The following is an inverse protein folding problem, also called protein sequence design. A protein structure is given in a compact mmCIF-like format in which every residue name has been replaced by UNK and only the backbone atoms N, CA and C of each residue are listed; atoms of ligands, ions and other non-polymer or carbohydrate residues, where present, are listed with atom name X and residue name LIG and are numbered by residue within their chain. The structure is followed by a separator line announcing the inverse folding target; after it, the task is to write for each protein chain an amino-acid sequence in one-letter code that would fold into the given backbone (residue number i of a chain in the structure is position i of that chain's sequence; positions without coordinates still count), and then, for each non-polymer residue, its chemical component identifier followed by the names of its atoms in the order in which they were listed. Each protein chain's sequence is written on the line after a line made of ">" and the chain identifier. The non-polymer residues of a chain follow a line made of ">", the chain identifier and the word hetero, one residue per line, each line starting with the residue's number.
data_IF_609413447429
#
_entry.id   IF_609413447429
#
_cell.length_a   1.000
_cell.length_b   1.000
_cell.length_c   1.000
_cell.angle_alpha   90.00
_cell.angle_beta   90.00
_cell.angle_gamma   90.00
#
_symmetry.space_group_name_H-M   'P 1'
#
loop_
_entity.id
_entity.type
_entity.pdbx_description
1 polymer ?
#
# COMPACT_ATOMS: atom_id res chain seq x y z
N UNK A 1 15.05 -11.67 -10.94
CA UNK A 1 16.00 -11.73 -10.14
C UNK A 1 15.32 -11.21 -8.73
N UNK A 2 15.09 -11.63 -7.78
CA UNK A 2 14.39 -10.69 -6.80
C UNK A 2 14.79 -10.41 -5.26
N UNK A 3 15.36 -9.20 -4.97
CA UNK A 3 16.17 -8.85 -3.92
C UNK A 3 15.76 -9.69 -2.62
N UNK A 4 16.94 -10.30 -1.91
CA UNK A 4 17.04 -11.01 -0.70
C UNK A 4 17.13 -10.24 -0.03
N UNK A 5 16.87 -9.54 1.10
CA UNK A 5 17.22 -8.37 1.92
C UNK A 5 17.25 -9.34 3.66
N UNK A 6 17.53 -10.85 3.26
CA UNK A 6 17.76 -11.72 4.88
C UNK A 6 16.51 -11.96 5.62
N UNK A 7 16.94 -12.94 6.34
CA UNK A 7 15.69 -12.91 7.82
C UNK A 7 15.37 -11.97 8.70
N UNK A 8 14.89 -12.06 9.34
CA UNK A 8 14.82 -10.83 10.57
C UNK A 8 14.05 -11.40 11.57
N UNK A 9 13.79 -10.83 13.07
CA UNK A 9 13.32 -11.20 13.97
C UNK A 9 11.63 -10.72 14.47
N UNK A 10 10.78 -10.91 14.37
CA UNK A 10 9.15 -10.15 14.65
C UNK A 10 9.48 -9.77 15.78
N UNK A 11 10.54 -10.15 17.10
CA UNK A 11 10.13 -9.36 18.49
C UNK A 11 10.91 -8.73 18.41
N UNK A 12 12.28 -8.22 17.26
CA UNK A 12 12.96 -6.96 17.74
C UNK A 12 12.57 -5.48 17.64
N UNK A 13 13.15 -4.85 18.48
CA UNK A 13 12.27 -3.34 18.76
C UNK A 13 12.08 -2.83 17.41
N UNK A 14 12.36 -2.91 16.34
CA UNK A 14 12.84 -2.42 14.93
C UNK A 14 12.09 -3.97 14.32
N UNK A 15 11.23 -4.36 14.43
CA UNK A 15 10.56 -5.14 13.70
C UNK A 15 9.44 -4.71 12.77
N UNK A 16 8.36 -3.88 13.19
CA UNK A 16 7.49 -3.36 11.93
C UNK A 16 8.46 -2.66 10.69
N UNK A 17 9.40 -1.83 11.22
CA UNK A 17 10.20 -1.17 10.19
C UNK A 17 11.05 -1.46 9.62
N UNK A 18 11.66 -2.91 9.56
CA UNK A 18 11.96 -3.91 8.80
C UNK A 18 11.01 -4.89 8.19
N UNK A 19 9.77 -5.11 8.35
CA UNK A 19 8.53 -6.07 7.97
C UNK A 19 7.94 -4.88 6.67
N UNK A 20 7.44 -3.42 7.03
CA UNK A 20 7.38 -2.79 6.25
C UNK A 20 8.57 -2.51 4.97
N UNK A 21 9.83 -2.60 5.47
CA UNK A 21 11.06 -2.17 4.58
C UNK A 21 10.74 -3.52 3.56
N UNK A 22 10.79 -4.74 4.09
CA UNK A 22 10.23 -5.90 3.15
C UNK A 22 9.22 -5.73 2.31
N UNK A 23 7.63 -5.34 2.73
CA UNK A 23 7.09 -6.06 2.37
C UNK A 23 6.74 -5.07 0.71
N UNK A 24 7.44 -3.78 1.04
CA UNK A 24 7.57 -2.89 -0.28
C UNK A 24 8.86 -2.98 -1.02
N UNK A 25 9.71 -3.81 -0.70
CA UNK A 25 10.94 -4.15 -1.08
C UNK A 25 10.87 -5.46 -2.02
N UNK A 26 9.61 -5.73 -2.12
CA UNK A 26 9.15 -7.04 -3.58
C UNK A 26 9.81 -8.35 -2.96
N UNK A 27 10.63 -8.07 -2.30
CA UNK A 27 11.47 -9.24 -1.58
C UNK A 27 10.90 -10.50 -0.67
N UNK A 28 11.33 -11.88 -1.29
CA UNK A 28 10.77 -12.59 0.15
C UNK A 28 11.21 -11.99 1.44
N UNK A 29 9.99 -13.04 2.56
CA UNK A 29 9.47 -12.54 4.02
C UNK A 29 10.35 -14.13 4.28
N UNK A 30 11.37 -13.89 5.40
CA UNK A 30 11.79 -14.95 5.94
C UNK A 30 12.04 -14.45 7.39
N UNK A 31 11.50 -15.15 8.70
CA UNK A 31 11.56 -15.02 9.89
C UNK A 31 12.66 -15.74 10.34
N UNK A 32 13.43 -15.59 11.27
CA UNK A 32 14.28 -16.20 12.17
C UNK A 32 14.04 -16.64 13.37
N UNK A 33 12.29 -16.03 13.67
CA UNK A 33 12.38 -16.21 15.80
C UNK A 33 12.61 -17.50 15.94
N UNK A 34 13.00 -17.69 17.55
CA UNK A 34 12.68 -18.89 18.14
C UNK A 34 11.40 -19.25 17.96
N UNK A 35 11.22 -20.80 17.59
CA UNK A 35 10.49 -21.31 17.69
C UNK A 35 8.81 -21.09 19.03
N UNK A 36 8.06 -20.80 18.68
CA UNK A 36 7.22 -20.42 19.83
C UNK A 36 7.27 -18.96 20.13
N UNK A 37 8.13 -18.26 19.36
CA UNK A 37 8.15 -16.55 20.29
C UNK A 37 8.44 -15.72 18.72
N UNK A 38 6.76 -15.71 18.46
CA UNK A 38 6.52 -14.69 16.72
C UNK A 38 5.84 -14.15 17.77
N UNK A 39 5.94 -12.68 17.02
CA UNK A 39 4.85 -11.23 16.93
C UNK A 39 4.26 -11.64 15.91
N UNK A 40 2.82 -12.42 16.14
CA UNK A 40 1.45 -12.88 14.99
C UNK A 40 0.53 -10.90 14.81
N UNK A 41 1.04 -10.52 15.30
CA UNK A 41 0.03 -9.05 14.81
C UNK A 41 1.02 -8.46 14.09
N UNK A 42 2.73 -8.36 14.30
CA UNK A 42 3.21 -8.43 13.20
C UNK A 42 3.38 -9.01 11.43
N UNK A 43 3.52 -10.60 11.70
CA UNK A 43 3.14 -11.26 10.61
C UNK A 43 1.91 -11.19 10.05
N UNK A 44 0.58 -11.21 10.93
CA UNK A 44 -0.52 -10.66 9.77
C UNK A 44 -0.54 -9.48 9.20
N UNK A 45 0.46 -8.38 9.25
CA UNK A 45 0.77 -7.38 8.35
C UNK A 45 1.43 -8.09 6.95
N UNK A 46 1.92 -9.06 7.15
CA UNK A 46 2.94 -9.50 6.09
C UNK A 46 2.45 -10.74 5.21
N UNK A 47 1.70 -11.41 5.73
CA UNK A 47 1.36 -13.49 5.08
C UNK A 47 -0.21 -12.91 5.77
N UNK A 48 -1.06 -13.58 4.01
CA UNK A 48 -2.10 -13.97 4.44
C UNK A 48 -2.39 -15.37 5.26
N UNK A 49 -3.42 -15.75 5.50
CA UNK A 49 -3.80 -17.02 6.36
C UNK A 49 -3.20 -17.83 5.62
N UNK A 50 -3.75 -17.88 3.89
CA UNK A 50 -3.30 -19.21 3.24
C UNK A 50 -1.31 -19.40 3.58
N UNK A 51 -0.52 -18.47 4.20
CA UNK A 51 0.73 -18.43 4.28
C UNK A 51 1.57 -17.51 2.84
N UNK A 52 0.85 -17.02 2.19
CA UNK A 52 1.23 -16.41 0.45
C UNK A 52 1.88 -14.94 0.80
N UNK A 53 2.22 -13.90 0.81
CA UNK A 53 2.54 -12.71 0.67
C UNK A 53 1.82 -11.76 -0.25
N UNK A 54 1.40 -10.83 -0.17
CA UNK A 54 0.82 -9.57 -0.88
C UNK A 54 2.67 -8.81 -1.57
N UNK A 55 2.99 -9.53 -1.93
CA UNK A 55 4.42 -9.18 -2.23
C UNK A 55 3.92 -8.29 -3.76
N UNK A 56 5.00 -6.83 -3.73
CA UNK A 56 5.14 -5.69 -4.59
C UNK A 56 5.69 -6.61 -5.95
N UNK A 57 5.67 -5.84 -7.27
CA UNK A 57 5.82 -6.69 -8.37
C UNK A 57 7.42 -6.27 -9.18
N UNK A 58 7.81 -5.13 -8.11
CA UNK A 58 9.44 -4.66 -8.32
C UNK A 58 10.40 -5.80 -7.72
N UNK A 59 12.10 -5.25 -7.69
CA UNK A 59 12.47 -4.85 -6.60
C UNK A 59 12.71 -3.26 -6.43
N UNK A 60 12.50 -3.27 -5.07
CA UNK A 60 12.37 -1.94 -4.28
C UNK A 60 13.53 -1.05 -4.95
N UNK A 61 13.22 0.14 -5.29
CA UNK A 61 14.12 1.29 -5.08
C UNK A 61 13.82 2.60 -4.97
N UNK A 62 15.31 2.90 -4.64
CA UNK A 62 15.17 4.38 -4.10
C UNK A 62 14.01 5.37 -5.33
N UNK A 63 13.26 6.55 -4.53
CA UNK A 63 12.94 7.33 -5.47
C UNK A 63 14.01 8.26 -6.09
N UNK A 64 13.47 8.66 -6.75
CA UNK A 64 14.89 10.10 -7.86
C UNK A 64 14.94 10.68 -7.24
N UNK A 65 14.58 11.72 -5.91
CA UNK A 65 15.14 12.97 -5.20
C UNK A 65 16.17 12.25 -4.33
N UNK A 66 15.67 10.95 -3.68
CA UNK A 66 16.37 10.56 -2.39
C UNK A 66 17.90 9.69 -3.11
N UNK A 67 17.78 9.42 -4.47
CA UNK A 67 18.70 8.14 -5.29
C UNK A 67 20.35 8.49 -5.08
N UNK A 68 20.80 9.78 -4.57
CA UNK A 68 22.52 10.32 -4.41
C UNK A 68 22.79 10.46 -3.04
N UNK A 69 21.40 10.34 -2.18
CA UNK A 69 21.47 10.99 -0.51
C UNK A 69 22.21 9.81 0.25
N UNK A 70 22.70 10.29 1.42
CA UNK A 70 23.45 9.30 2.41
C UNK A 70 22.30 9.41 3.90
N UNK A 71 20.96 8.67 3.54
CA UNK A 71 20.10 8.78 4.00
C UNK A 71 19.99 8.16 5.67
N UNK A 72 21.30 7.70 5.86
CA UNK A 72 22.16 6.93 7.22
C UNK A 72 23.11 8.15 8.01
N UNK A 73 23.23 9.27 7.05
CA UNK A 73 24.40 10.00 7.94
C UNK A 73 23.90 11.28 8.06
N UNK A 74 23.34 12.01 6.20
CA UNK A 74 23.92 13.44 6.24
C UNK A 74 22.72 14.12 7.06
N UNK A 75 21.83 13.65 8.18
CA UNK A 75 21.63 14.43 9.12
C UNK A 75 19.89 15.23 8.52
N UNK A 76 19.57 14.77 7.28
CA UNK A 76 18.41 15.99 6.32
C UNK A 76 17.74 14.62 5.59
N UNK A 77 18.30 13.37 5.13
CA UNK A 77 17.29 13.18 3.76
C UNK A 77 16.76 11.81 4.65
N UNK A 78 15.20 11.46 4.60
CA UNK A 78 14.76 10.11 4.46
C UNK A 78 15.15 9.22 3.26
N UNK A 79 15.07 8.10 3.84
CA UNK A 79 15.13 7.26 3.10
C UNK A 79 13.62 6.63 2.08
N UNK A 80 13.63 7.04 0.94
CA UNK A 80 12.32 6.56 -0.41
C UNK A 80 12.26 5.83 -0.79
N UNK A 81 11.51 4.74 -0.74
CA UNK A 81 11.73 3.25 -1.43
C UNK A 81 9.93 3.00 -2.30
N UNK A 82 10.05 3.12 -3.48
CA UNK A 82 8.79 3.25 -3.93
C UNK A 82 8.96 1.74 -4.78
N UNK A 83 7.15 1.28 -5.42
CA UNK A 83 7.18 -0.15 -6.12
C UNK A 83 5.90 0.04 -6.62
N UNK A 84 5.45 -1.08 -7.07
CA UNK A 84 4.23 -1.63 -8.24
C UNK A 84 3.77 -2.91 -7.44
N UNK A 85 2.30 -2.32 -7.79
CA UNK A 85 1.05 -4.06 -7.41
C UNK A 85 0.36 -3.29 -9.00
N UNK A 86 -0.60 -4.13 -9.16
CA UNK A 86 -1.05 -4.59 -10.54
C UNK A 86 -1.92 -3.45 -10.91
N UNK A 87 -2.47 -2.94 -9.78
CA UNK A 87 -3.38 -1.68 -10.01
C UNK A 87 -2.78 -0.46 -9.59
N UNK A 88 -1.82 -0.02 -8.16
CA UNK A 88 -1.69 0.75 -7.52
C UNK A 88 0.19 0.68 -7.03
N UNK A 89 0.93 1.87 -6.91
CA UNK A 89 1.69 1.87 -6.33
C UNK A 89 1.97 2.04 -4.89
N UNK A 90 3.29 2.07 -4.10
CA UNK A 90 3.27 1.90 -2.73
C UNK A 90 4.65 2.89 -2.89
N UNK A 91 4.78 4.06 -2.08
CA UNK A 91 6.10 4.82 -1.64
C UNK A 91 6.37 4.27 0.28
N UNK A 92 7.26 3.59 0.43
CA UNK A 92 7.38 3.91 2.14
C UNK A 92 9.03 4.48 1.96
N UNK A 93 8.44 5.71 3.49
CA UNK A 93 9.36 6.51 3.42
C UNK A 93 9.93 6.51 5.31
N UNK A 94 11.54 5.96 5.43
CA UNK A 94 11.86 5.54 6.27
C UNK A 94 13.23 6.86 7.26
N UNK A 95 12.99 6.99 8.12
CA UNK A 95 14.39 7.52 8.86
C UNK A 95 15.41 6.51 9.00
N UNK A 96 16.66 6.43 8.33
CA UNK A 96 17.63 5.98 8.45
C UNK A 96 18.72 6.25 9.64
N UNK A 97 18.33 7.41 9.90
CA UNK A 97 19.67 8.15 10.33
C UNK A 97 20.49 7.75 11.52
N UNK A 98 21.62 7.71 12.20
CA UNK A 98 22.55 7.07 13.43
C UNK A 98 23.28 6.08 13.31
N UNK A 99 23.51 5.18 12.43
CA UNK A 99 23.66 3.91 12.79
C UNK A 99 23.94 3.50 10.98
N UNK A 100 24.76 3.63 10.64
CA UNK A 100 25.39 2.79 9.01
C UNK A 100 26.37 1.84 8.99
N UNK A 101 26.53 0.72 7.86
CA UNK A 101 27.56 0.13 7.54
C UNK A 101 28.70 0.56 7.48
N UNK A 102 29.90 0.51 8.11
CA UNK A 102 31.42 1.34 7.84
C UNK A 102 32.06 0.44 6.64
N UNK A 103 32.68 0.74 5.68
CA UNK A 103 33.74 -0.11 4.74
C UNK A 103 34.62 -0.28 5.52
N UNK A 104 35.42 0.30 6.10
CA UNK A 104 36.53 0.71 6.75
C UNK A 104 36.72 -0.04 7.85
N UNK A 105 36.08 -0.48 8.75
CA UNK A 105 35.64 -1.39 9.93
C UNK A 105 34.97 -2.72 9.77
N UNK A 106 34.68 -2.93 8.54
CA UNK A 106 33.00 -3.67 8.23
C UNK A 106 32.53 -4.29 9.12
N UNK A 107 31.78 -3.28 10.11
CA UNK A 107 30.92 -3.53 11.09
C UNK A 107 29.73 -2.05 10.55
N UNK A 108 28.89 -2.70 10.97
CA UNK A 108 27.91 -1.29 11.35
C UNK A 108 28.15 -0.68 12.43
N UNK A 109 28.08 0.58 12.61
CA UNK A 109 28.68 2.06 13.12
C UNK A 109 27.88 2.80 13.87
N UNK A 110 27.53 2.76 15.21
CA UNK A 110 26.87 3.82 15.58
C UNK A 110 27.71 5.27 15.46
N UNK A 111 27.00 6.29 14.39
CA UNK A 111 27.67 7.59 14.41
C UNK A 111 26.77 8.86 14.86
N UNK A 112 26.06 8.70 15.35
CA UNK A 112 25.25 9.51 16.43
C UNK A 112 23.82 8.48 17.13
N UNK A 113 24.33 8.54 18.25
CA UNK A 113 23.25 7.73 18.99
C UNK A 113 21.51 8.45 19.48
N UNK A 114 21.41 9.90 19.26
CA UNK A 114 20.23 10.15 19.28
C UNK A 114 19.96 11.19 18.08
N UNK A 115 19.71 10.39 16.45
CA UNK A 115 19.23 11.40 15.60
C UNK A 115 18.17 11.86 15.55
N UNK A 116 17.73 13.30 14.78
CA UNK A 116 17.17 14.04 15.02
C UNK A 116 15.93 13.81 14.14
N UNK A 117 14.37 14.24 14.00
CA UNK A 117 13.81 14.34 13.81
C UNK A 117 13.59 14.97 12.50
N UNK A 118 12.88 14.01 11.54
CA UNK A 118 13.31 14.33 9.41
C UNK A 118 11.61 14.76 9.02
N UNK A 119 11.70 15.67 8.34
CA UNK A 119 10.56 16.11 7.41
C UNK A 119 11.22 15.77 6.41
N UNK A 120 9.74 14.98 5.61
CA UNK A 120 10.29 15.16 3.81
C UNK A 120 8.87 15.59 3.41
N UNK A 121 8.48 14.73 1.96
CA UNK A 121 7.40 15.30 1.33
C UNK A 121 7.40 13.67 0.59
N UNK A 122 5.98 13.37 0.01
CA UNK A 122 5.71 12.03 -0.81
C UNK A 122 4.66 12.98 -2.13
N UNK A 123 4.99 12.32 -2.84
CA UNK A 123 3.97 12.76 -4.22
C UNK A 123 3.42 11.08 -4.87
N UNK A 124 2.50 11.16 -5.60
CA UNK A 124 2.14 10.36 -6.67
C UNK A 124 3.20 9.87 -7.34
N UNK A 125 4.10 10.93 -8.16
CA UNK A 125 5.11 10.65 -8.80
C UNK A 125 6.21 10.38 -7.92
N UNK A 126 7.01 10.04 -7.10
CA UNK A 126 7.44 9.40 -6.21
C UNK A 126 7.51 7.79 -7.29
N UNK A 127 6.29 7.37 -7.14
CA UNK A 127 6.63 5.79 -7.91
C UNK A 127 6.66 6.49 -9.24
N UNK A 128 7.72 5.81 -9.78
CA UNK A 128 7.99 6.30 -10.83
C UNK A 128 7.09 5.51 -12.20
N UNK A 129 6.62 3.95 -12.18
CA UNK A 129 6.08 3.73 -12.85
C UNK A 129 4.32 4.39 -12.98
N UNK A 130 3.95 4.95 -11.51
CA UNK A 130 2.76 5.49 -11.94
C UNK A 130 1.70 5.72 -13.12
N UNK A 131 1.94 6.55 -14.05
CA UNK A 131 1.36 7.02 -15.13
C UNK A 131 0.90 5.74 -15.86
N UNK A 132 2.06 4.62 -16.28
CA UNK A 132 2.16 3.39 -17.03
C UNK A 132 0.96 2.64 -16.51
N UNK A 133 1.06 2.62 -15.15
CA UNK A 133 0.15 1.72 -14.36
C UNK A 133 -1.83 2.59 -14.28
N UNK A 134 -1.52 3.82 -14.07
CA UNK A 134 -2.95 4.62 -14.32
C UNK A 134 -3.95 4.65 -15.91
N UNK A 135 -2.44 4.12 -17.20
CA UNK A 135 -3.22 4.61 -18.12
C UNK A 135 -2.61 5.85 -18.90
N UNK A 136 -3.18 6.22 -20.70
CA UNK A 136 -2.54 6.87 -21.40
C UNK A 136 -3.58 8.27 -20.70
N UNK A 137 -4.81 8.08 -20.03
CA UNK A 137 -5.80 9.00 -20.06
C UNK A 137 -5.60 9.84 -18.62
N UNK A 138 -4.87 9.37 -17.91
CA UNK A 138 -4.36 9.61 -16.57
C UNK A 138 -4.19 11.16 -16.16
N UNK A 139 -4.82 12.09 -15.49
CA UNK A 139 -4.78 13.09 -15.39
C UNK A 139 -3.88 13.96 -14.39
N UNK A 140 -3.51 12.76 -13.86
CA UNK A 140 -2.13 13.03 -12.48
C UNK A 140 -2.99 12.92 -10.90
N UNK A 141 -4.04 12.80 -10.74
CA UNK A 141 -4.51 12.63 -9.78
C UNK A 141 -5.02 11.38 -9.04
N UNK A 142 -4.24 10.83 -8.04
CA UNK A 142 -4.22 9.69 -7.37
C UNK A 142 -5.24 9.90 -6.03
N UNK A 143 -5.37 8.83 -5.32
CA UNK A 143 -5.84 9.11 -3.52
C UNK A 143 -4.10 7.75 -2.90
N UNK A 144 -3.74 8.88 -1.74
CA UNK A 144 -3.29 8.12 -1.13
C UNK A 144 -3.51 7.55 0.21
N UNK A 145 -3.13 6.53 0.95
CA UNK A 145 -3.61 5.98 2.10
C UNK A 145 -2.59 5.60 2.79
N UNK A 146 -2.57 5.91 4.17
CA UNK A 146 -1.47 6.32 5.05
C UNK A 146 -2.01 4.77 5.88
N UNK A 147 -0.67 4.04 5.99
CA UNK A 147 -0.94 3.23 6.41
C UNK A 147 -0.89 3.31 8.01
N UNK A 148 0.07 4.05 8.78
CA UNK A 148 0.20 3.98 9.99
C UNK A 148 -0.96 5.38 10.73
N UNK A 149 -1.31 5.78 9.95
CA UNK A 149 -2.56 6.72 10.44
C UNK A 149 -3.88 6.62 10.05
N UNK A 150 -3.97 5.75 8.94
CA UNK A 150 -5.07 5.27 8.35
C UNK A 150 -6.22 6.23 7.27
N UNK A 151 -5.21 7.62 7.49
CA UNK A 151 -5.75 8.15 6.20
C UNK A 151 -5.68 8.43 4.70
N UNK A 152 -6.81 8.69 4.08
CA UNK A 152 -7.33 9.30 2.81
C UNK A 152 -6.75 10.28 2.97
N UNK A 153 -5.92 10.27 1.57
CA UNK A 153 -6.09 11.57 1.00
C UNK A 153 -5.90 11.85 -0.46
N UNK A 154 -7.02 12.68 -1.45
CA UNK A 154 -6.91 12.96 -2.28
C UNK A 154 -5.93 13.79 -2.58
N UNK A 155 -5.02 13.50 -3.74
CA UNK A 155 -4.10 14.17 -4.23
C UNK A 155 -3.92 14.85 -5.56
N UNK A 156 -4.02 16.05 -5.62
CA UNK A 156 -3.64 16.45 -7.11
C UNK A 156 -2.52 16.29 -7.59
N UNK A 157 -2.66 16.87 -9.29
CA UNK A 157 -1.07 16.08 -9.81
C UNK A 157 -0.07 17.33 -9.40
N UNK A 158 1.15 16.91 -9.29
CA UNK A 158 2.20 17.35 -8.44
C UNK A 158 1.78 17.97 -7.03
N UNK A 159 0.91 17.63 -6.17
CA UNK A 159 0.52 18.06 -4.68
C UNK A 159 1.96 16.97 -4.09
N UNK A 160 1.87 17.72 -2.76
CA UNK A 160 2.80 17.21 -1.98
C UNK A 160 2.11 16.45 -0.79
N UNK A 161 2.74 15.37 -0.30
CA UNK A 161 2.28 15.71 1.08
C UNK A 161 3.09 15.21 2.41
N UNK A 162 3.40 16.27 3.38
CA UNK A 162 4.44 16.02 4.11
C UNK A 162 4.44 14.89 5.14
N UNK A 163 5.53 14.68 5.48
CA UNK A 163 6.04 13.36 6.40
C UNK A 163 7.25 13.80 7.10
N UNK A 164 7.03 13.79 8.51
CA UNK A 164 7.85 13.98 10.10
C UNK A 164 8.08 12.68 10.68
N UNK A 165 9.18 12.18 10.55
CA UNK A 165 9.53 11.16 11.59
C UNK A 165 10.55 11.29 12.27
N UNK A 166 10.89 10.24 13.51
CA UNK A 166 11.95 10.28 14.47
C UNK A 166 12.61 9.24 14.05
N UNK A 167 13.65 8.60 14.58
CA UNK A 167 14.52 8.09 14.00
C UNK A 167 14.17 6.23 14.18
N UNK A 168 14.52 5.43 13.45
CA UNK A 168 13.77 4.21 13.13
C UNK A 168 12.36 4.36 13.05
N UNK A 169 11.37 5.57 12.38
CA UNK A 169 10.13 5.85 12.16
C UNK A 169 9.97 5.41 11.00
N UNK A 170 8.81 5.10 10.08
CA UNK A 170 8.54 4.84 8.86
C UNK A 170 7.44 5.14 8.52
N UNK A 171 6.71 5.46 7.30
CA UNK A 171 5.27 5.35 7.03
C UNK A 171 5.15 4.95 5.84
N UNK A 172 3.77 4.04 4.87
CA UNK A 172 3.94 3.29 3.91
C UNK A 172 2.79 4.52 3.13
N UNK A 173 2.63 4.41 1.82
CA UNK A 173 1.73 5.36 1.61
C UNK A 173 1.41 4.70 0.28
N UNK A 174 0.33 3.97 0.06
CA UNK A 174 -0.60 3.53 -1.07
C UNK A 174 -1.07 4.36 -1.87
N UNK A 175 -0.40 4.41 -3.29
CA UNK A 175 -1.05 5.33 -4.22
C UNK A 175 -1.82 4.74 -5.36
N UNK A 176 -3.19 5.21 -5.28
CA UNK A 176 -3.83 4.77 -6.33
C UNK A 176 -4.49 5.95 -7.60
N UNK A 177 -4.12 5.68 -8.52
CA UNK A 177 -4.86 6.71 -9.53
C UNK A 177 -6.19 6.76 -9.41
N UNK A 178 -6.21 8.25 -9.77
CA UNK A 178 -8.08 8.05 -9.57
C UNK A 178 -8.76 8.04 -10.95
N UNK A 179 -9.62 6.92 -10.93
CA UNK A 179 -10.39 6.62 -12.58
C UNK A 179 -11.86 7.62 -12.64
N UNK A 180 -12.53 7.87 -13.61
CA UNK A 180 -13.57 8.51 -13.82
C UNK A 180 -14.34 6.87 -14.09
N UNK A 181 -15.33 6.90 -13.37
CA UNK A 181 -16.50 5.34 -13.52
C UNK A 181 -17.75 5.77 -14.09
N UNK A 182 -18.26 6.54 -13.81
CA UNK A 182 -19.46 7.11 -13.82
C UNK A 182 -19.52 8.82 -14.06
N UNK A 183 -20.04 9.28 -14.96
CA UNK A 183 -20.56 10.13 -15.04
C UNK A 183 -20.57 11.51 -13.33
N UNK A 184 -19.50 12.26 -12.97
CA UNK A 184 -19.75 12.76 -11.82
C UNK A 184 -19.23 11.59 -10.72
N UNK A 185 -18.75 10.65 -11.23
CA UNK A 185 -17.89 9.58 -9.87
C UNK A 185 -16.64 8.91 -10.63
N UNK A 186 -16.20 9.16 -9.68
CA UNK A 186 -14.38 8.92 -9.06
C UNK A 186 -14.21 8.13 -8.32
N UNK A 187 -12.82 6.53 -8.72
CA UNK A 187 -12.61 5.57 -8.08
C UNK A 187 -11.57 5.60 -8.37
N UNK A 188 -10.67 5.05 -7.05
CA UNK A 188 -9.61 4.21 -6.59
C UNK A 188 -9.77 3.22 -5.99
N UNK A 189 -9.16 2.32 -6.08
CA UNK A 189 -8.88 0.71 -5.31
C UNK A 189 -7.39 1.09 -4.21
N UNK A 190 -7.65 0.47 -2.92
CA UNK A 190 -6.76 1.07 -2.14
C UNK A 190 -6.23 -0.81 -2.03
N UNK A 191 -6.74 -1.32 -1.37
CA UNK A 191 -6.61 -2.82 -1.01
C UNK A 191 -7.02 -3.65 0.24
N UNK A 192 -6.21 -4.39 1.23
CA UNK A 192 -6.17 -4.53 2.51
C UNK A 192 -5.46 -3.83 3.31
N UNK A 193 -6.32 -2.89 3.96
CA UNK A 193 -5.94 -1.53 4.78
C UNK A 193 -4.48 -1.71 5.65
N UNK A 194 -4.98 -2.94 6.58
CA UNK A 194 -3.83 -3.41 7.25
C UNK A 194 -3.30 -4.23 7.09
N UNK A 195 -3.07 -4.37 5.44
CA UNK A 195 -1.54 -5.05 5.01
C UNK A 195 -0.24 -3.83 4.89
N UNK A 196 1.06 -4.19 5.02
CA UNK A 196 1.76 -3.13 4.46
C UNK A 196 1.96 -3.08 3.03
N UNK A 197 1.35 -3.53 2.41
CA UNK A 197 1.53 -3.95 0.93
C UNK A 197 0.19 -3.89 0.21
N UNK A 198 -0.94 -2.76 1.20
CA UNK A 198 -2.49 -3.23 0.82
C UNK A 198 -2.65 -3.61 -0.51
N UNK A 199 -2.32 -2.30 -1.45
CA UNK A 199 -2.52 -2.63 -3.16
C UNK A 199 -2.02 -4.00 -3.50
N UNK A 200 -1.30 -4.95 -3.06
CA UNK A 200 -0.67 -6.04 -3.51
C UNK A 200 -2.03 -7.11 -3.35
N UNK A 201 -3.16 -6.45 -2.73
CA UNK A 201 -4.57 -7.74 -2.78
C UNK A 201 -5.51 -7.07 -4.05
N UNK A 202 -4.95 -6.42 -4.55
CA UNK A 202 -5.98 -6.07 -5.81
C UNK A 202 -5.71 -6.59 -7.43
N UNK A 203 -5.89 -7.70 -7.09
CA UNK A 203 -5.61 -8.47 -8.57
C UNK A 203 -6.04 -7.59 -9.73
N UNK A 204 -6.79 -7.47 -10.27
CA UNK A 204 -7.86 -6.83 -11.54
C UNK A 204 -8.65 -5.65 -10.79
N UNK A 205 -9.04 -4.15 -11.95
CA UNK A 205 -9.89 -3.34 -11.35
C UNK A 205 -10.19 -3.15 -13.12
N UNK A 206 -11.84 -3.41 -13.12
CA UNK A 206 -12.59 -3.16 -14.24
C UNK A 206 -13.68 -2.24 -13.73
N UNK A 207 -14.08 -1.74 -15.10
CA UNK A 207 -15.41 -0.74 -15.14
C UNK A 207 -16.09 -1.63 -15.89
N UNK A 208 -17.70 -1.55 -15.16
CA UNK A 208 -18.71 -1.84 -16.01
C UNK A 208 -19.65 -0.63 -16.54
N UNK A 209 -19.74 -0.36 -17.81
CA UNK A 209 -20.98 0.53 -18.21
C UNK A 209 -22.25 0.17 -18.14
N UNK A 210 -23.58 0.98 -17.99
CA UNK A 210 -24.87 0.28 -17.70
C UNK A 210 -25.17 0.34 -18.85
N UNK A 211 -25.64 -0.80 -19.36
CA UNK A 211 -26.67 -1.63 -19.89
C UNK A 211 -26.04 -2.61 -20.88
N UNK A 212 -24.71 -3.37 -20.49
CA UNK A 212 -24.34 -4.80 -20.62
C UNK A 212 -24.96 -6.08 -20.58
N UNK A 213 -26.04 -6.16 -19.82
CA UNK A 213 -26.97 -7.33 -20.14
C UNK A 213 -28.51 -6.93 -19.67
N UNK A 214 -29.36 -7.77 -20.37
CA UNK A 214 -31.08 -8.23 -20.59
C UNK A 214 -31.81 -8.50 -19.34
N UNK A 215 -31.56 -7.66 -17.99
CA UNK A 215 -32.33 -7.85 -17.12
C UNK A 215 -32.76 -6.60 -16.17
N UNK A 216 -34.27 -6.04 -16.13
CA UNK A 216 -34.31 -4.19 -15.71
C UNK A 216 -34.27 -4.20 -14.22
N UNK A 217 -33.93 -2.61 -14.38
CA UNK A 217 -34.16 -2.35 -13.02
C UNK A 217 -32.67 -1.94 -12.71
N UNK A 218 -32.36 -0.97 -12.96
CA UNK A 218 -30.85 -0.06 -12.62
C UNK A 218 -29.79 0.26 -13.43
N UNK A 219 -29.72 1.19 -14.23
CA UNK A 219 -28.97 1.92 -15.24
C UNK A 219 -27.30 2.49 -14.34
N UNK A 220 -26.91 1.59 -13.41
CA UNK A 220 -25.73 2.36 -12.39
C UNK A 220 -24.40 1.42 -12.89
N UNK A 221 -23.41 2.06 -13.06
CA UNK A 221 -22.50 1.68 -13.62
C UNK A 221 -21.52 1.04 -12.09
N UNK A 222 -20.81 -0.20 -12.49
CA UNK A 222 -20.12 -1.00 -11.49
C UNK A 222 -18.66 -1.28 -11.64
N UNK A 223 -17.66 -0.85 -10.73
CA UNK A 223 -16.69 -1.18 -10.22
C UNK A 223 -16.26 -2.60 -10.39
N UNK A 224 -15.79 -2.91 -10.87
CA UNK A 224 -15.33 -5.02 -10.31
C UNK A 224 -14.15 -4.87 -10.41
N UNK A 225 -13.86 -5.60 -8.98
CA UNK A 225 -12.37 -5.97 -8.95
C UNK A 225 -12.29 -7.47 -8.01
N UNK A 226 -11.08 -7.89 -8.44
CA UNK A 226 -10.70 -9.29 -8.36
C UNK A 226 -9.71 -8.95 -7.04
N UNK A 227 -9.96 -9.12 -6.05
CA UNK A 227 -9.37 -9.28 -4.85
C UNK A 227 -8.92 -10.49 -4.18
N UNK A 228 -7.72 -10.34 -3.85
CA UNK A 228 -7.02 -11.50 -2.73
C UNK A 228 -6.51 -11.16 -1.33
N UNK A 229 -7.19 -12.04 -0.36
CA UNK A 229 -7.06 -11.82 0.90
C UNK A 229 -8.29 -12.19 1.57
N UNK A 230 -8.25 -11.42 3.25
CA UNK A 230 -9.59 -11.23 4.03
C UNK A 230 -8.81 -9.94 5.01
N UNK A 231 -10.09 -9.46 5.83
CA UNK A 231 -9.64 -8.74 6.64
C UNK A 231 -10.55 -7.42 5.92
N UNK A 232 -10.09 -6.67 6.63
CA UNK A 232 -10.50 -4.83 6.01
C UNK A 232 -10.00 -4.30 4.75
N UNK A 233 -11.03 -4.66 3.98
CA UNK A 233 -10.89 -3.43 2.85
C UNK A 233 -11.67 -2.14 2.69
N UNK A 234 -10.54 -1.57 1.58
CA UNK A 234 -11.02 0.04 1.35
C UNK A 234 -10.22 0.01 -0.27
N UNK A 235 -11.34 1.00 -0.75
CA UNK A 235 -11.24 2.07 -1.63
C UNK A 235 -11.81 2.91 -1.69
N UNK A 236 -11.47 4.23 -2.80
CA UNK A 236 -12.16 5.69 -2.89
C UNK A 236 -13.30 6.07 -3.78
N UNK A 237 -14.11 6.55 -3.52
CA UNK A 237 -15.56 6.75 -4.12
C UNK A 237 -15.86 8.15 -3.88
N UNK A 238 -15.61 8.93 -4.79
CA UNK A 238 -16.00 10.02 -4.72
C UNK A 238 -17.52 10.34 -4.64
N UNK A 239 -18.46 9.15 -4.42
CA UNK A 239 -19.89 9.33 -4.20
C UNK A 239 -20.17 8.65 -3.55
N UNK A 240 -21.24 8.25 -2.53
CA UNK A 240 -21.46 6.71 -1.65
C UNK A 240 -21.94 6.23 -2.36
N UNK A 241 -21.61 4.50 -2.64
CA UNK A 241 -21.95 3.37 -3.59
C UNK A 241 -23.43 3.45 -3.29
N UNK A 242 -24.10 2.85 -4.19
CA UNK A 242 -25.38 2.27 -3.84
C UNK A 242 -25.40 1.04 -3.11
N UNK A 243 -24.80 0.24 -3.55
CA UNK A 243 -24.58 -1.09 -2.64
C UNK A 243 -22.83 -1.85 -3.32
N UNK A 244 -22.72 -2.56 -2.01
CA UNK A 244 -21.04 -3.39 -2.31
C UNK A 244 -22.16 -4.84 -2.28
N UNK A 245 -21.05 -6.03 -3.54
CA UNK A 245 -21.48 -7.55 -3.47
C UNK A 245 -20.03 -8.25 -3.59
N UNK A 246 -20.42 -8.84 -2.95
CA UNK A 246 -18.74 -9.76 -2.81
C UNK A 246 -19.17 -11.72 -3.32
N UNK A 247 -18.82 -11.58 -4.34
CA UNK A 247 -18.86 -12.87 -4.94
C UNK A 247 -20.43 -13.67 -5.36
N UNK A 248 -21.84 -12.31 -5.56
CA UNK A 248 -22.79 -11.66 -5.36
C UNK A 248 -23.64 -11.74 -4.31
N UNK A 249 -22.90 -12.05 -3.22
CA UNK A 249 -23.96 -11.78 -1.76
C UNK A 249 -24.02 -10.35 -1.50
N UNK A 250 -24.61 -9.98 -0.60
CA UNK A 250 -24.50 -8.59 -0.71
C UNK A 250 -23.81 -8.06 0.84
N UNK A 251 -23.01 -7.57 1.06
CA UNK A 251 -22.22 -6.82 2.10
C UNK A 251 -22.16 -5.24 2.64
N UNK A 252 -22.56 -5.29 4.00
CA UNK A 252 -22.19 -4.04 4.37
C UNK A 252 -20.71 -3.06 4.35
N UNK A 253 -21.19 -2.09 3.96
CA UNK A 253 -19.54 -1.26 4.17
C UNK A 253 -20.01 0.46 4.93
N UNK A 254 -19.12 0.56 5.16
CA UNK A 254 -18.79 2.03 5.73
C UNK A 254 -18.22 3.19 4.57
N UNK A 255 -18.89 4.24 4.71
CA UNK A 255 -18.36 5.37 3.83
C UNK A 255 -18.57 6.57 4.41
N UNK A 256 -16.92 7.08 4.74
CA UNK A 256 -16.87 8.61 5.16
C UNK A 256 -17.27 9.32 3.99
N UNK A 257 -17.99 10.65 4.13
CA UNK A 257 -18.80 11.34 3.62
C UNK A 257 -17.46 12.17 3.06
N UNK A 258 -16.45 12.62 4.17
CA UNK A 258 -15.70 13.84 4.11
C UNK A 258 -13.89 13.15 2.80
N UNK A 259 -13.72 11.94 3.24
CA UNK A 259 -12.40 11.51 2.79
C UNK A 259 -12.87 11.22 1.49
N UNK A 260 -14.24 10.28 1.31
CA UNK A 260 -14.96 8.90 0.33
C UNK A 260 -13.81 8.25 0.56
N UNK A 261 -13.94 7.54 1.96
CA UNK A 261 -13.31 6.11 1.94
C UNK A 261 -14.41 5.11 2.17
N UNK A 262 -14.83 4.25 0.96
CA UNK A 262 -15.57 2.99 1.43
C UNK A 262 -14.79 2.14 1.77
N UNK A 263 -15.03 1.35 3.18
CA UNK A 263 -14.52 0.00 3.92
C UNK A 263 -15.31 -0.58 4.19
N UNK A 264 -15.07 -2.08 3.76
CA UNK A 264 -15.90 -3.24 4.29
C UNK A 264 -15.42 -4.46 4.42
N UNK A 265 -15.47 -5.36 4.83
CA UNK A 265 -14.81 -6.53 5.66
C UNK A 265 -15.06 -7.66 4.61
N UNK A 266 -13.73 -8.25 4.26
CA UNK A 266 -13.55 -9.16 3.61
C UNK A 266 -13.77 -10.71 4.52
N UNK A 267 -14.63 -11.78 4.32
CA UNK A 267 -14.21 -12.63 5.26
C UNK A 267 -13.05 -13.94 5.14
N UNK A 268 -12.97 -14.94 5.89
CA UNK A 268 -12.13 -15.47 5.81
C UNK A 268 -12.64 -16.91 4.63
N UNK A 269 -12.33 -16.77 3.67
CA UNK A 269 -12.86 -17.99 2.94
C UNK A 269 -12.96 -19.38 3.42
N UNK A 270 -14.15 -20.28 2.94
CA UNK A 270 -14.14 -21.48 3.24
C UNK A 270 -13.06 -22.10 2.08
N UNK A 271 -12.73 -21.78 0.71
CA UNK A 271 -11.98 -22.36 -0.06
C UNK A 271 -10.64 -21.77 -0.19
N UNK A 272 -9.53 -22.51 -0.43
CA UNK A 272 -8.53 -22.22 -0.25
C UNK A 272 -7.68 -21.24 -0.91
N UNK A 273 -7.88 -20.70 -1.93
CA UNK A 273 -7.14 -19.26 -3.20
C UNK A 273 -7.31 -18.25 -2.09
N UNK A 274 -8.45 -17.79 -1.50
CA UNK A 274 -8.37 -16.73 -0.60
C UNK A 274 -8.75 -15.50 -1.57
N UNK A 275 -9.64 -15.52 -2.97
CA UNK A 275 -10.02 -14.53 -4.01
C UNK A 275 -11.57 -14.36 -3.74
N UNK A 276 -11.93 -12.89 -4.44
CA UNK A 276 -12.99 -12.82 -4.26
C UNK A 276 -13.56 -11.72 -5.16
N UNK A 277 -14.48 -11.69 -5.79
CA UNK A 277 -14.94 -10.79 -6.91
C UNK A 277 -15.98 -9.70 -5.95
N UNK A 278 -15.20 -8.83 -5.49
CA UNK A 278 -16.03 -7.48 -5.12
C UNK A 278 -16.25 -6.33 -6.32
N UNK A 279 -18.20 -6.25 -6.36
CA UNK A 279 -18.73 -5.35 -7.26
C UNK A 279 -19.21 -4.40 -6.54
N UNK A 280 -18.70 -2.95 -6.95
CA UNK A 280 -19.47 -1.39 -5.94
C UNK A 280 -20.05 -0.73 -7.05
N UNK A 281 -21.46 -0.76 -6.67
CA UNK A 281 -22.04 0.25 -7.39
C UNK A 281 -22.57 1.54 -7.12
N UNK A 282 -21.86 2.21 -8.16
CA UNK A 282 -21.82 3.85 -7.95
C UNK A 282 -22.89 4.65 -9.17
#
# INVERSE_FOLDING_TARGET
>A
MQPDWDMFHSLHPAAEYHGAARAIGGCPIYVSDKPGNHNFELLKKLVLPDGSVLRAQLPGRPTRDCLFADPARDGTSLLKIWNVNKCTGVVGVFNCQGAGWCRITKKTRVHDAAPGTLTGSVRAEDVDAIANLAGPDWNGEAVVYTHRSGELIRLPKGATLPVTLEVLEFELFHVSPVRVVAPGVSFAPIGLLDMFNSGGAVEQFEVRAPGSTDCGEGLTAAVVLKVRGCGRFGAYCSQRPARCTLDAAEVEFSYDADTGLVALDIPVPEQEFYRWTLEIQV
#
